data_IF_790468121144
#
_entry.id   IF_790468121144
#
_cell.length_a   1.000
_cell.length_b   1.000
_cell.length_c   1.000
_cell.angle_alpha   90.00
_cell.angle_beta   90.00
_cell.angle_gamma   90.00
#
_symmetry.space_group_name_H-M   'P 1'
#
loop_
_entity.id
_entity.type
_entity.pdbx_description
1 polymer ?
#
# COMPACT_ATOMS: atom_id res chain seq x y z
N UNK A 1 50.94 15.33 18.67
CA UNK A 1 50.87 13.98 18.06
C UNK A 1 49.36 13.51 17.96
N UNK A 2 48.99 13.53 19.19
CA UNK A 2 47.73 12.95 19.25
C UNK A 2 46.29 14.11 18.54
N UNK A 3 46.76 15.61 18.57
CA UNK A 3 45.22 16.11 17.63
C UNK A 3 45.43 15.75 16.67
N UNK A 4 46.40 15.21 15.87
CA UNK A 4 45.72 14.64 14.21
C UNK A 4 44.89 13.00 14.12
N UNK A 5 45.11 12.68 15.06
CA UNK A 5 44.64 11.21 15.34
C UNK A 5 42.95 11.81 16.01
N UNK A 6 42.35 12.28 16.45
CA UNK A 6 41.67 13.07 16.95
C UNK A 6 40.67 13.73 15.69
N UNK A 7 41.03 14.16 14.75
CA UNK A 7 40.78 15.11 13.81
C UNK A 7 40.79 14.19 12.47
N UNK A 8 41.25 13.05 11.97
CA UNK A 8 40.86 12.18 11.34
C UNK A 8 40.07 11.76 11.79
N UNK A 9 39.90 11.23 13.17
CA UNK A 9 38.29 10.09 13.55
C UNK A 9 37.11 10.75 13.17
N UNK A 10 37.37 12.09 13.47
CA UNK A 10 36.30 12.77 13.15
C UNK A 10 35.57 13.11 11.81
N UNK A 11 35.99 13.59 11.14
CA UNK A 11 36.58 13.72 9.47
C UNK A 11 35.58 12.01 9.22
N UNK A 12 36.09 10.62 9.72
CA UNK A 12 35.69 9.62 8.94
C UNK A 12 33.99 9.10 9.93
N UNK A 13 34.00 10.06 11.06
CA UNK A 13 32.15 10.15 11.62
C UNK A 13 31.38 10.66 10.80
N UNK A 14 31.78 12.05 10.03
CA UNK A 14 30.92 12.68 9.37
C UNK A 14 30.80 12.50 8.17
N UNK A 15 32.12 11.55 7.84
CA UNK A 15 31.58 11.07 6.13
C UNK A 15 31.00 9.68 6.72
N UNK A 16 30.83 9.04 7.29
CA UNK A 16 29.67 7.74 7.65
C UNK A 16 28.41 8.36 7.45
N UNK A 17 28.13 9.06 8.28
CA UNK A 17 26.99 9.49 9.04
C UNK A 17 26.24 10.62 7.69
N UNK A 18 27.00 11.36 6.76
CA UNK A 18 26.45 11.87 5.36
C UNK A 18 26.14 10.56 4.11
N UNK A 19 26.99 9.70 4.22
CA UNK A 19 26.91 8.50 3.56
C UNK A 19 25.26 7.66 3.88
N UNK A 20 25.50 7.32 4.83
CA UNK A 20 23.70 7.02 5.67
C UNK A 20 22.50 7.88 5.38
N UNK A 21 22.84 9.20 5.22
CA UNK A 21 21.70 10.13 4.47
C UNK A 21 21.62 9.96 3.45
N UNK A 22 22.24 9.84 2.89
CA UNK A 22 22.61 9.47 0.99
C UNK A 22 22.36 8.45 0.94
N UNK A 23 21.85 7.44 1.50
CA UNK A 23 22.33 6.00 0.50
C UNK A 23 20.94 5.88 1.21
N UNK A 24 19.82 6.37 2.27
CA UNK A 24 18.63 6.27 2.30
C UNK A 24 17.11 6.45 1.26
N UNK A 25 17.14 5.93 0.49
CA UNK A 25 16.64 6.09 -0.71
C UNK A 25 15.04 5.86 0.08
N UNK A 26 14.32 6.49 -0.09
CA UNK A 26 12.52 6.49 -0.40
C UNK A 26 12.16 5.59 -1.19
N UNK A 27 11.53 4.45 -0.66
CA UNK A 27 11.63 3.31 -1.74
C UNK A 27 9.72 3.63 -1.64
N UNK A 28 9.54 4.24 -2.82
CA UNK A 28 8.01 4.53 -3.13
C UNK A 28 7.27 3.57 -3.26
N UNK A 29 6.98 2.52 -2.23
CA UNK A 29 6.33 1.59 -1.97
C UNK A 29 4.72 2.14 -2.27
N UNK A 30 3.62 1.60 -2.80
CA UNK A 30 2.29 1.94 -2.87
C UNK A 30 1.86 1.00 -1.71
N UNK A 31 1.60 1.56 -0.08
CA UNK A 31 0.72 0.58 1.04
C UNK A 31 -0.68 1.47 1.48
N UNK A 32 -0.93 0.02 1.40
CA UNK A 32 -2.25 0.75 1.60
C UNK A 32 -2.43 1.56 3.02
N UNK A 33 -3.04 3.06 2.68
CA UNK A 33 -3.09 4.21 4.36
C UNK A 33 -4.44 3.86 4.32
N UNK A 34 -5.31 3.24 4.22
CA UNK A 34 -6.82 2.86 4.67
C UNK A 34 -7.44 2.40 4.11
N UNK A 35 -8.67 1.83 4.49
CA UNK A 35 -9.72 1.01 4.14
C UNK A 35 -10.80 1.52 4.81
N UNK A 36 -12.03 1.29 3.16
CA UNK A 36 -13.48 1.62 3.87
C UNK A 36 -14.36 0.28 3.22
N UNK A 37 -14.77 -0.28 4.41
CA UNK A 37 -14.72 -0.24 5.73
C UNK A 37 -13.58 -0.61 5.68
N UNK A 38 -13.14 -0.37 7.57
CA UNK A 38 -11.82 -0.55 7.50
C UNK A 38 -11.63 -1.71 7.80
N UNK A 39 -10.36 -2.06 8.33
CA UNK A 39 -9.65 -3.28 8.79
C UNK A 39 -10.74 -4.25 10.17
N UNK A 40 -11.04 -5.15 10.33
CA UNK A 40 -12.39 -5.56 11.31
C UNK A 40 -13.74 -5.09 11.47
N UNK A 41 -14.16 -4.21 10.56
CA UNK A 41 -15.73 -3.28 10.52
C UNK A 41 -16.22 -4.64 10.25
N UNK A 42 -17.36 -4.09 11.32
CA UNK A 42 -18.62 -5.35 11.05
C UNK A 42 -19.59 -4.40 10.18
N UNK A 43 -20.02 -4.48 9.08
CA UNK A 43 -21.18 -3.80 8.85
C UNK A 43 -22.42 -4.43 8.46
N UNK A 44 -23.72 -4.02 8.94
CA UNK A 44 -24.58 -4.21 8.47
C UNK A 44 -25.27 -4.25 7.11
N UNK A 45 -25.99 -5.14 6.49
CA UNK A 45 -26.74 -5.07 5.42
C UNK A 45 -25.54 -5.25 4.45
N UNK A 46 -24.44 -5.44 4.48
CA UNK A 46 -23.21 -5.02 3.92
C UNK A 46 -23.33 -4.15 2.77
N UNK A 47 -21.70 -3.61 2.71
CA UNK A 47 -21.29 -2.16 1.86
C UNK A 47 -21.99 -1.98 0.61
N UNK A 48 -22.15 -0.99 0.33
CA UNK A 48 -22.50 -0.88 -1.24
C UNK A 48 -20.90 -0.39 -1.69
N UNK A 49 -20.15 -0.09 -1.03
CA UNK A 49 -18.91 0.05 -2.28
C UNK A 49 -17.55 -0.47 -1.23
N UNK A 50 -16.27 -0.98 -1.61
CA UNK A 50 -15.43 -1.17 -0.99
C UNK A 50 -14.17 -0.33 -1.16
N UNK A 51 -13.48 0.38 -0.82
CA UNK A 51 -12.06 1.10 -1.20
C UNK A 51 -11.38 0.97 -0.39
N UNK A 52 -10.20 1.63 -0.83
CA UNK A 52 -9.10 1.03 -0.46
C UNK A 52 -7.73 3.04 -0.58
N UNK A 53 -7.47 3.24 0.04
CA UNK A 53 -6.47 4.44 -0.68
C UNK A 53 -5.02 4.07 -0.16
N UNK A 54 -4.43 4.49 -0.78
CA UNK A 54 -2.48 4.05 -1.28
C UNK A 54 -1.94 5.27 -1.10
N UNK A 55 -0.40 5.37 -0.57
CA UNK A 55 0.09 6.19 -0.23
C UNK A 55 1.27 6.77 -1.89
N UNK A 56 0.99 6.08 -2.50
CA UNK A 56 1.46 6.04 -3.91
C UNK A 56 0.49 6.31 -5.49
N UNK A 57 0.77 7.12 -6.38
CA UNK A 57 -0.49 6.75 -7.33
C UNK A 57 -0.14 5.29 -7.88
N UNK A 58 -0.98 4.51 -8.63
CA UNK A 58 -1.06 3.24 -8.99
C UNK A 58 -1.16 3.15 -10.31
N UNK A 59 -0.59 1.60 -10.98
CA UNK A 59 -0.63 1.54 -12.26
C UNK A 59 -2.24 0.98 -12.41
N UNK A 60 -3.19 1.49 -13.04
CA UNK A 60 -4.46 0.64 -12.91
C UNK A 60 -4.67 -0.44 -13.90
N UNK A 61 -3.43 -0.82 -14.68
CA UNK A 61 -3.49 -2.04 -15.34
C UNK A 61 -2.51 -3.28 -14.87
N UNK A 62 -2.69 -2.78 -13.43
CA UNK A 62 -1.88 -4.00 -12.74
C UNK A 62 -1.84 -3.81 -11.46
N UNK A 63 -2.83 -2.76 -11.01
CA UNK A 63 -3.42 -2.79 -9.50
C UNK A 63 -4.79 -3.23 -9.40
N UNK A 64 -4.99 -3.80 -8.21
CA UNK A 64 -6.56 -4.78 -8.00
C UNK A 64 -6.68 -4.79 -6.55
N UNK A 65 -8.00 -5.01 -6.68
CA UNK A 65 -8.77 -5.25 -5.35
C UNK A 65 -9.61 -6.53 -5.58
N UNK A 66 -9.87 -7.61 -5.22
CA UNK A 66 -10.25 -8.99 -4.95
C UNK A 66 -11.69 -9.22 -3.89
N UNK A 67 -12.46 -9.23 -3.54
CA UNK A 67 -12.89 -9.76 -2.63
C UNK A 67 -13.19 -10.92 -2.67
N UNK A 68 -12.71 -12.11 -1.12
CA UNK A 68 -13.07 -13.55 -0.99
C UNK A 68 -13.94 -13.54 0.23
N UNK A 69 -14.70 -14.86 0.20
CA UNK A 69 -15.32 -15.31 1.43
C UNK A 69 -14.49 -15.92 2.20
N UNK A 70 -14.88 -16.78 3.45
CA UNK A 70 -14.12 -17.50 3.77
C UNK A 70 -13.78 -18.72 3.22
N UNK A 71 -13.85 -19.19 2.29
CA UNK A 71 -13.61 -20.32 1.83
C UNK A 71 -12.50 -19.81 0.45
N UNK A 72 -12.09 -18.59 0.45
CA UNK A 72 -11.06 -17.93 -0.28
C UNK A 72 -12.05 -17.92 -1.77
N UNK A 73 -13.00 -18.34 -2.23
CA UNK A 73 -14.15 -17.72 -3.38
C UNK A 73 -14.06 -16.28 -3.82
N UNK A 74 -13.61 -16.48 -5.35
CA UNK A 74 -13.39 -14.73 -5.56
C UNK A 74 -14.98 -14.14 -5.78
N UNK A 75 -15.84 -13.27 -5.41
CA UNK A 75 -16.67 -12.92 -5.51
C UNK A 75 -16.98 -11.30 -6.59
N UNK A 76 -15.96 -10.73 -6.14
CA UNK A 76 -15.63 -9.53 -7.07
C UNK A 76 -14.48 -9.23 -7.41
N UNK A 77 -14.10 -8.12 -8.40
CA UNK A 77 -13.00 -7.51 -8.17
C UNK A 77 -13.26 -6.27 -8.67
N UNK A 78 -12.00 -5.26 -8.55
CA UNK A 78 -12.06 -4.14 -9.06
C UNK A 78 -10.45 -3.54 -9.15
N UNK A 79 -10.57 -2.07 -9.36
CA UNK A 79 -9.14 -1.86 -9.32
C UNK A 79 -9.14 0.15 -9.17
N UNK A 80 -8.13 0.72 -9.80
CA UNK A 80 -8.12 2.32 -9.66
C UNK A 80 -9.26 2.90 -9.97
N UNK A 81 -9.71 3.97 -9.46
CA UNK A 81 -10.73 4.93 -9.28
C UNK A 81 -10.62 5.67 -10.95
N UNK A 82 -11.13 5.22 -11.75
CA UNK A 82 -11.03 6.40 -13.22
C UNK A 82 -11.17 7.86 -12.90
N UNK A 83 -12.18 8.20 -11.90
CA UNK A 83 -12.35 9.87 -11.30
C UNK A 83 -11.20 9.93 -10.32
N UNK A 84 -10.43 9.35 -9.94
CA UNK A 84 -9.30 10.15 -9.00
C UNK A 84 -7.76 10.15 -9.84
N UNK A 85 -7.86 11.44 -9.96
CA UNK A 85 -6.90 11.75 -10.75
C UNK A 85 -5.61 11.71 -10.33
N UNK A 86 -5.46 11.35 -8.61
CA UNK A 86 -4.27 10.99 -8.44
C UNK A 86 -3.88 9.82 -8.19
N UNK A 87 -4.53 9.02 -8.64
CA UNK A 87 -4.87 7.55 -9.09
C UNK A 87 -4.23 6.36 -7.77
N UNK A 88 -4.82 7.19 -6.37
CA UNK A 88 -3.89 6.50 -5.07
C UNK A 88 -5.51 5.85 -4.59
N UNK A 89 -6.93 6.11 -5.08
CA UNK A 89 -8.20 5.15 -4.42
C UNK A 89 -7.78 3.62 -5.84
N UNK A 90 -8.55 2.72 -5.22
CA UNK A 90 -8.93 1.83 -5.49
C UNK A 90 -10.38 1.36 -5.18
N UNK A 91 -11.39 0.75 -5.99
CA UNK A 91 -12.73 0.81 -5.27
C UNK A 91 -13.10 -0.64 -5.95
N UNK A 92 -14.17 -1.05 -5.31
CA UNK A 92 -14.68 -2.75 -5.83
C UNK A 92 -16.21 -2.43 -5.50
N UNK A 93 -17.18 -3.03 -6.36
CA UNK A 93 -18.44 -3.01 -6.34
C UNK A 93 -18.89 -4.06 -5.78
N UNK A 94 -18.92 -4.86 -4.32
CA UNK A 94 -19.48 -6.03 -3.74
C UNK A 94 -20.95 -6.67 -4.70
N UNK A 95 -21.08 -7.73 -4.65
CA UNK A 95 -22.18 -8.26 -5.01
C UNK A 95 -23.33 -7.91 -3.57
N UNK A 96 -24.63 -8.83 -3.44
CA UNK A 96 -25.36 -9.24 -1.85
C UNK A 96 -24.55 -9.77 -1.57
N UNK A 97 -24.11 -9.98 -0.41
CA UNK A 97 -23.48 -10.55 0.74
C UNK A 97 -24.19 -11.17 1.63
N UNK A 98 -24.03 -12.25 1.61
CA UNK A 98 -24.59 -13.23 2.84
C UNK A 98 -24.14 -12.89 4.05
N UNK A 99 -24.57 -13.05 5.44
CA UNK A 99 -23.71 -13.01 6.48
C UNK A 99 -22.75 -13.75 6.52
N UNK A 100 -21.34 -13.28 7.29
CA UNK A 100 -20.08 -14.04 7.02
C UNK A 100 -18.74 -13.34 7.22
N UNK A 101 -17.88 -13.72 6.92
CA UNK A 101 -16.66 -12.93 7.52
C UNK A 101 -15.98 -13.02 5.81
N UNK A 102 -15.47 -11.45 5.59
CA UNK A 102 -15.13 -11.47 4.34
C UNK A 102 -13.27 -11.07 4.18
N UNK A 103 -12.67 -10.75 3.04
CA UNK A 103 -11.37 -10.46 2.84
C UNK A 103 -11.22 -9.94 1.81
N UNK A 104 -10.49 -8.81 1.34
CA UNK A 104 -9.99 -7.86 0.08
C UNK A 104 -9.00 -8.28 0.16
N UNK A 105 -8.47 -8.56 -1.31
CA UNK A 105 -6.63 -8.77 -1.15
C UNK A 105 -6.29 -7.57 -2.29
N UNK A 106 -5.23 -7.17 -1.86
CA UNK A 106 -5.06 -6.07 -3.32
C UNK A 106 -3.44 -6.31 -3.74
N UNK A 107 -3.68 -5.95 -4.90
CA UNK A 107 -2.20 -5.79 -5.19
C UNK A 107 -2.19 -4.20 -5.92
N UNK A 108 -0.80 -3.53 -5.34
CA UNK A 108 -0.77 -2.54 -5.77
C UNK A 108 0.87 -2.16 -6.60
N UNK A 109 0.77 -1.69 -7.83
CA UNK A 109 1.53 -1.10 -8.60
C UNK A 109 1.96 -0.19 -8.42
N UNK A 110 3.14 0.44 -8.41
CA UNK A 110 3.25 1.94 -9.23
C UNK A 110 4.05 2.02 -10.74
N UNK A 111 3.86 3.05 -11.15
CA UNK A 111 3.94 2.82 -13.00
C UNK A 111 5.61 3.03 -13.18
N UNK A 112 5.96 4.04 -12.46
CA UNK A 112 7.68 4.54 -12.16
C UNK A 112 8.34 2.97 -12.34
N UNK A 113 8.79 2.17 -11.46
CA UNK A 113 9.46 1.21 -11.08
C UNK A 113 8.98 0.06 -11.42
N UNK A 114 7.76 -0.15 -11.28
CA UNK A 114 7.25 -1.04 -11.65
C UNK A 114 6.89 -2.11 -10.69
N UNK A 115 6.95 -1.66 -9.08
CA UNK A 115 7.02 -2.50 -7.80
C UNK A 115 5.43 -2.67 -7.42
N UNK A 116 5.68 -4.03 -7.13
CA UNK A 116 4.28 -4.63 -6.43
C UNK A 116 4.64 -4.75 -4.99
N UNK A 117 3.29 -4.18 -4.12
CA UNK A 117 3.39 -4.69 -3.41
C UNK A 117 1.94 -5.30 -2.82
N UNK A 118 1.49 -6.14 -1.89
CA UNK A 118 0.43 -6.98 -1.86
C UNK A 118 0.01 -7.10 -0.45
N UNK A 119 -1.35 -6.95 -0.28
CA UNK A 119 -1.76 -7.68 1.52
C UNK A 119 -2.97 -7.43 1.10
N UNK A 120 -3.64 -7.46 2.79
CA UNK A 120 -5.49 -7.75 2.67
C UNK A 120 -5.78 -6.97 3.72
N UNK A 121 -7.56 -6.73 3.73
CA UNK A 121 -8.07 -6.24 5.45
C UNK A 121 -9.13 -6.74 5.07
N UNK A 122 -9.57 -7.60 6.31
CA UNK A 122 -11.18 -8.15 6.53
C UNK A 122 -12.47 -7.24 6.89
#
# INVERSE_FOLDING_TARGET
MTPSHAILARAALLGGLMLLLVGAPVAAHADLEGSDPADGDTVVGGPAELSGAFTEPLDPAASRLVLVDEAGERLAEGGVDPEDASATTMRLEPPLLAPGLYEVRWTARTPDDGFVARGRWR
#
